data_IF_955260591648
#
_entry.id   IF_955260591648
#
_cell.length_a   1.000
_cell.length_b   1.000
_cell.length_c   1.000
_cell.angle_alpha   90.00
_cell.angle_beta   90.00
_cell.angle_gamma   90.00
#
_symmetry.space_group_name_H-M   'P 1'
#
loop_
_entity.id
_entity.type
_entity.pdbx_description
1 polymer ?
#
# COMPACT_ATOMS: atom_id res chain seq x y z
N UNK A 1 3.00 15.55 -6.42
CA UNK A 1 2.36 14.23 -6.45
C UNK A 1 3.01 13.05 -5.83
N UNK A 2 2.40 12.67 -4.74
CA UNK A 2 2.33 11.81 -4.19
C UNK A 2 2.16 9.91 -4.53
N UNK A 3 3.23 9.33 -4.26
CA UNK A 3 2.98 7.74 -4.40
C UNK A 3 3.33 6.98 -3.22
N UNK A 4 2.10 5.98 -2.93
CA UNK A 4 2.42 5.85 -1.60
C UNK A 4 2.49 3.85 -2.01
N UNK A 5 3.60 2.94 -1.70
CA UNK A 5 3.96 1.80 -2.02
C UNK A 5 3.08 1.32 -1.14
N UNK A 6 2.62 0.18 -1.16
CA UNK A 6 2.00 -0.97 0.34
C UNK A 6 2.55 -2.40 -0.22
N UNK A 7 3.29 -3.45 0.60
CA UNK A 7 3.22 -4.84 0.39
C UNK A 7 3.11 -5.74 1.71
N UNK A 8 3.57 -6.79 1.66
CA UNK A 8 2.79 -7.64 2.76
C UNK A 8 1.99 -7.64 4.05
N UNK A 9 0.61 -6.65 3.86
CA UNK A 9 -0.12 -6.63 4.78
C UNK A 9 -1.03 -8.01 4.82
N UNK A 10 -0.91 -8.93 4.19
CA UNK A 10 -1.71 -10.34 4.38
C UNK A 10 -1.76 -10.91 5.73
N UNK A 11 -3.14 -11.13 5.77
CA UNK A 11 -3.00 -11.85 7.05
C UNK A 11 -3.90 -13.23 6.69
N UNK A 12 -3.22 -14.45 6.79
CA UNK A 12 -3.91 -15.73 7.21
C UNK A 12 -4.95 -15.75 7.90
N UNK A 13 -5.26 -15.11 9.08
CA UNK A 13 -5.88 -15.67 9.97
C UNK A 13 -7.18 -14.91 10.19
N UNK A 14 -7.02 -13.22 9.81
CA UNK A 14 -7.97 -12.82 9.60
C UNK A 14 -8.80 -12.13 8.87
N UNK A 15 -8.39 -12.19 7.27
CA UNK A 15 -8.66 -12.16 6.30
C UNK A 15 -8.28 -10.97 5.13
N UNK A 16 -6.80 -10.42 6.01
CA UNK A 16 -6.34 -9.39 5.32
C UNK A 16 -5.82 -9.68 4.13
N UNK A 17 -6.03 -8.99 3.16
CA UNK A 17 -4.84 -8.97 1.60
C UNK A 17 -4.33 -7.36 1.55
N UNK A 18 -3.25 -7.01 0.60
CA UNK A 18 -2.61 -5.97 0.31
C UNK A 18 -3.75 -4.86 -0.85
N UNK A 19 -4.24 -5.92 -1.57
CA UNK A 19 -5.21 -5.06 -2.52
C UNK A 19 -6.50 -4.31 -1.56
N UNK A 20 -6.87 -5.03 -0.19
CA UNK A 20 -8.09 -4.63 0.18
C UNK A 20 -7.39 -3.36 1.31
N UNK A 21 -5.97 -3.53 1.75
CA UNK A 21 -5.02 -2.55 2.63
C UNK A 21 -5.47 -1.13 1.54
N UNK A 22 -4.96 -1.38 0.08
CA UNK A 22 -4.92 -0.18 -0.83
C UNK A 22 -6.02 0.58 -1.31
N UNK A 23 -7.04 -0.33 -1.45
CA UNK A 23 -8.83 -0.05 -1.53
C UNK A 23 -9.08 0.76 -0.37
N UNK A 24 -8.91 0.28 0.67
CA UNK A 24 -9.04 0.82 2.01
C UNK A 24 -8.19 2.46 1.71
N UNK A 25 -7.10 2.45 1.86
CA UNK A 25 -6.60 3.50 1.61
C UNK A 25 -7.10 4.45 0.69
N UNK A 26 -7.28 3.78 -0.62
CA UNK A 26 -8.14 5.00 -1.48
C UNK A 26 -9.44 5.70 -1.06
N UNK A 27 -9.95 4.93 -0.37
CA UNK A 27 -11.08 5.39 0.30
C UNK A 27 -10.75 6.50 1.15
N UNK A 28 -9.62 6.32 1.86
CA UNK A 28 -9.33 7.26 3.29
C UNK A 28 -9.53 8.70 2.55
N UNK A 29 -8.23 8.42 1.58
CA UNK A 29 -7.68 9.21 0.76
C UNK A 29 -8.75 10.23 -0.35
N UNK A 30 -9.84 9.89 -0.57
CA UNK A 30 -11.17 10.52 -1.01
C UNK A 30 -11.93 11.37 0.27
N UNK A 31 -12.20 10.45 1.26
CA UNK A 31 -12.82 11.10 2.51
C UNK A 31 -12.11 12.42 3.32
N UNK A 32 -10.55 12.08 2.66
CA UNK A 32 -9.76 13.31 3.09
C UNK A 32 -10.10 14.56 1.86
N UNK A 33 -10.59 14.49 0.99
CA UNK A 33 -10.85 15.07 0.23
C UNK A 33 -9.70 15.40 -1.14
N UNK A 34 -8.91 14.32 -1.21
CA UNK A 34 -7.35 14.17 -1.73
C UNK A 34 -8.27 13.20 -3.89
N UNK A 35 -7.58 13.15 -4.27
CA UNK A 35 -8.15 12.27 -5.33
C UNK A 35 -7.38 11.18 -5.60
N UNK A 36 -7.56 10.00 -6.11
CA UNK A 36 -6.90 9.08 -6.32
C UNK A 36 -6.58 8.87 -7.76
N UNK A 37 -5.66 9.29 -8.27
CA UNK A 37 -4.82 9.35 -9.83
C UNK A 37 -4.89 7.41 -10.49
N UNK A 38 -4.28 6.99 -10.03
CA UNK A 38 -3.99 5.40 -9.94
C UNK A 38 -3.81 4.54 -9.06
N UNK A 39 -4.78 3.35 -9.06
CA UNK A 39 -4.44 2.21 -8.44
C UNK A 39 -3.80 0.96 -8.96
N UNK A 40 -2.53 0.77 -8.71
CA UNK A 40 -1.79 -0.21 -9.19
C UNK A 40 -1.36 -1.82 -8.52
N UNK A 41 -1.52 -2.72 -9.85
CA UNK A 41 -1.35 -3.99 -8.99
C UNK A 41 0.03 -4.40 -9.62
N UNK A 42 1.33 -4.18 -9.15
CA UNK A 42 2.35 -4.74 -9.12
C UNK A 42 3.06 -6.30 -9.26
N UNK A 43 2.62 -7.09 -9.91
CA UNK A 43 3.35 -8.57 -10.55
C UNK A 43 4.89 -8.33 -9.87
N UNK A 44 5.16 -9.14 -8.70
CA UNK A 44 6.47 -9.25 -8.40
C UNK A 44 7.23 -10.72 -8.66
N UNK A 45 8.31 -11.06 -8.39
CA UNK A 45 8.78 -12.37 -8.87
C UNK A 45 7.72 -13.28 -8.92
N UNK A 46 7.16 -13.90 -9.03
CA UNK A 46 6.63 -15.37 -8.89
C UNK A 46 7.11 -16.53 -8.13
N UNK A 47 8.19 -16.82 -8.39
CA UNK A 47 9.42 -17.73 -8.48
C UNK A 47 10.10 -17.71 -6.81
N UNK A 48 9.79 -16.28 -5.83
CA UNK A 48 10.37 -16.61 -4.76
C UNK A 48 9.94 -17.31 -3.88
N UNK A 49 10.62 -17.91 -2.96
CA UNK A 49 10.58 -19.21 -1.85
C UNK A 49 9.94 -19.03 -0.60
N UNK A 50 9.96 -17.47 -0.24
CA UNK A 50 9.57 -16.90 0.79
C UNK A 50 7.97 -16.29 0.69
N UNK A 51 7.40 -16.74 -0.17
CA UNK A 51 6.27 -15.89 -0.99
C UNK A 51 5.34 -16.93 -1.22
N UNK A 52 4.05 -16.64 -0.37
CA UNK A 52 3.11 -17.78 -0.63
C UNK A 52 2.29 -17.19 -2.01
N UNK A 53 1.20 -18.21 -2.96
CA UNK A 53 0.57 -17.98 -4.25
C UNK A 53 0.55 -16.32 -4.63
N UNK A 54 0.62 -15.59 -5.40
CA UNK A 54 0.57 -14.41 -5.70
C UNK A 54 0.94 -12.45 -5.27
N UNK A 55 2.37 -12.89 -5.00
CA UNK A 55 3.43 -11.78 -5.16
C UNK A 55 2.97 -10.96 -5.77
N UNK A 56 2.70 -9.71 -4.68
CA UNK A 56 2.29 -8.56 -5.55
C UNK A 56 2.72 -7.33 -4.17
N UNK A 57 2.86 -6.25 -5.12
CA UNK A 57 3.01 -4.72 -4.35
C UNK A 57 1.82 -4.64 -4.95
N UNK A 58 1.05 -2.81 -4.15
CA UNK A 58 0.12 -1.79 -4.54
C UNK A 58 0.99 -0.82 -4.59
N UNK A 59 0.52 0.12 -5.45
CA UNK A 59 0.81 1.47 -5.60
C UNK A 59 -0.73 2.27 -5.79
N UNK A 60 -1.03 3.74 -4.68
CA UNK A 60 -1.48 4.45 -5.00
C UNK A 60 -1.23 5.86 -5.71
N UNK A 61 -1.71 6.11 -5.99
CA UNK A 61 -0.84 7.68 -6.69
C UNK A 61 -2.17 8.94 -6.33
N UNK A 62 -1.77 9.68 -5.69
CA UNK A 62 -2.36 10.67 -4.77
C UNK A 62 -2.03 12.64 -5.21
N UNK A 63 -3.07 13.24 -4.89
CA UNK A 63 -2.67 14.53 -4.92
C UNK A 63 -2.99 15.03 -3.72
N UNK A 64 -2.69 14.44 -2.49
CA UNK A 64 -2.76 14.53 -1.10
C UNK A 64 -0.97 14.67 -0.69
N UNK A 65 -0.98 15.51 0.30
CA UNK A 65 0.71 16.00 0.86
C UNK A 65 1.48 14.54 1.39
N UNK A 66 2.70 14.44 1.15
CA UNK A 66 3.26 13.29 1.79
C UNK A 66 2.90 12.79 3.18
N UNK A 67 2.95 13.93 3.68
CA UNK A 67 2.63 13.89 5.58
C UNK A 67 1.32 13.55 6.13
N UNK A 68 0.04 13.67 5.60
CA UNK A 68 -1.31 13.18 5.06
C UNK A 68 -1.66 11.74 4.82
N UNK A 69 -0.79 11.25 3.59
CA UNK A 69 -0.92 10.22 3.04
C UNK A 69 -0.28 9.64 3.70
N UNK A 70 0.64 9.93 4.77
CA UNK A 70 1.92 8.52 5.57
C UNK A 70 0.77 8.04 6.92
N UNK A 71 -0.01 9.48 7.19
CA UNK A 71 -1.01 9.54 8.48
C UNK A 71 -2.07 8.05 8.30
N UNK A 72 -2.44 8.10 7.15
CA UNK A 72 -3.52 7.65 5.95
C UNK A 72 -3.29 5.91 6.32
N UNK A 73 -2.20 5.93 6.07
CA UNK A 73 -0.84 4.52 6.24
C UNK A 73 -0.96 3.91 7.14
N UNK A 74 -0.95 4.69 8.33
CA UNK A 74 -0.60 4.43 9.53
C UNK A 74 -1.72 4.06 10.33
N UNK A 75 -3.07 4.45 10.11
CA UNK A 75 -4.10 4.33 10.07
C UNK A 75 -5.09 2.77 9.63
N UNK A 76 -4.60 2.74 7.98
CA UNK A 76 -4.74 1.45 7.27
C UNK A 76 -3.87 0.27 8.25
N UNK A 77 -2.70 0.53 8.22
CA UNK A 77 -1.96 -0.38 8.79
C UNK A 77 -2.61 -0.88 10.20
N UNK A 78 -2.90 0.34 11.04
CA UNK A 78 -3.32 -0.24 12.82
C UNK A 78 -4.63 -1.17 12.77
N UNK A 79 -5.55 -1.03 11.54
CA UNK A 79 -6.97 -2.54 10.67
C UNK A 79 -5.82 -3.30 10.57
N UNK A 80 -5.00 -3.17 10.08
CA UNK A 80 -4.08 -4.82 9.87
C UNK A 80 -3.66 -5.00 10.91
N UNK A 81 -4.29 -5.56 12.43
CA UNK A 81 -3.33 -6.25 13.40
C UNK A 81 -2.16 -6.48 13.51
N UNK A 82 -1.02 -5.78 13.34
CA UNK A 82 0.11 -5.83 13.13
C UNK A 82 1.33 -7.05 14.23
N UNK A 83 0.07 -8.18 14.64
CA UNK A 83 0.69 -9.10 15.81
C UNK A 83 0.76 -10.39 15.27
N UNK A 84 0.74 -10.78 13.55
CA UNK A 84 0.98 -11.77 13.56
C UNK A 84 2.55 -11.65 13.31
N UNK A 85 3.36 -12.68 13.94
CA UNK A 85 5.15 -12.60 13.53
C UNK A 85 5.58 -13.11 11.93
N UNK A 86 4.54 -13.40 11.69
CA UNK A 86 4.46 -13.78 9.68
C UNK A 86 4.41 -12.66 8.86
N UNK A 87 3.94 -11.37 9.38
CA UNK A 87 3.63 -10.86 8.61
C UNK A 87 4.41 -8.95 8.66
N UNK A 88 4.82 -8.75 7.82
CA UNK A 88 5.87 -7.39 7.93
C UNK A 88 5.49 -6.55 7.18
N UNK A 89 4.00 -5.48 7.08
CA UNK A 89 3.59 -4.51 6.80
C UNK A 89 4.58 -3.70 6.68
N UNK A 90 5.06 -3.50 4.97
CA UNK A 90 5.78 -2.30 4.25
C UNK A 90 5.17 -1.26 3.62
N UNK A 91 5.24 0.16 3.73
CA UNK A 91 4.44 0.82 3.28
C UNK A 91 6.11 1.86 2.89
N UNK A 92 5.88 2.49 1.70
CA UNK A 92 6.49 4.04 1.05
C UNK A 92 5.44 5.08 0.82
N UNK A 93 6.31 6.27 1.53
CA UNK A 93 5.61 7.13 0.69
C UNK A 93 6.48 8.11 -0.19
N UNK A 94 5.93 8.67 -0.95
CA UNK A 94 7.26 9.52 -2.03
C UNK A 94 6.52 10.79 -2.62
N UNK A 95 7.02 12.17 -2.11
CA UNK A 95 6.70 12.58 -2.48
C UNK A 95 7.56 13.16 -4.31
N UNK A 96 7.12 12.41 -4.75
CA UNK A 96 8.16 12.66 -6.37
C UNK A 96 6.92 11.93 -7.67
N UNK A 97 6.89 12.81 -8.69
CA UNK A 97 6.62 12.38 -10.06
C UNK A 97 6.49 10.55 -9.94
N UNK A 98 6.48 9.70 -10.19
CA UNK A 98 7.00 8.45 -10.94
C UNK A 98 7.36 8.53 -11.75
N UNK A 99 7.36 9.03 -12.90
CA UNK A 99 8.13 9.70 -14.31
C UNK A 99 9.61 10.34 -13.99
N UNK A 100 9.66 11.04 -12.96
CA UNK A 100 11.09 11.19 -12.68
C UNK A 100 11.66 10.51 -11.53
N UNK A 101 11.55 9.61 -11.41
CA UNK A 101 12.49 8.34 -10.60
C UNK A 101 13.13 7.38 -11.78
N UNK A 102 14.90 7.87 -11.85
CA UNK A 102 15.46 7.07 -12.95
C UNK A 102 15.08 5.90 -12.86
N UNK A 103 15.15 5.01 -14.17
CA UNK A 103 15.55 3.23 -14.07
C UNK A 103 16.16 2.70 -13.45
#
# INVERSE_FOLDING_TARGET
MTVVGLDDTDSRERGMCTTYAAATLAESIRNAGGTVERLLLVRLNPAVEHKTRGNAALAVHTDLDADVALGLVEDVFDMAETDDPRTKPGAIVADCDPDAVPP
#
